data_IF_190687997676
#
_entry.id   IF_190687997676
#
_cell.length_a   1.000
_cell.length_b   1.000
_cell.length_c   1.000
_cell.angle_alpha   90.00
_cell.angle_beta   90.00
_cell.angle_gamma   90.00
#
_symmetry.space_group_name_H-M   'P 1'
#
loop_
_entity.id
_entity.type
_entity.pdbx_description
1 polymer ?
#
# COMPACT_ATOMS: atom_id res chain seq x y z
N UNK A 1 10.10 -2.45 -8.98
CA UNK A 1 8.27 -2.67 -9.21
C UNK A 1 7.60 -2.41 -8.20
N UNK A 2 7.38 -3.08 -6.99
CA UNK A 2 6.94 -3.29 -5.65
C UNK A 2 7.58 -2.00 -5.23
N UNK A 3 8.70 -1.89 -5.05
CA UNK A 3 9.02 -0.81 -4.03
C UNK A 3 8.86 0.60 -4.40
N UNK A 4 8.85 0.99 -6.07
CA UNK A 4 8.59 2.39 -6.33
C UNK A 4 6.98 2.68 -5.67
N UNK A 5 5.73 1.28 -6.02
CA UNK A 5 4.56 1.50 -6.02
C UNK A 5 4.65 1.50 -4.04
N UNK A 6 5.62 0.87 -3.30
CA UNK A 6 5.35 1.12 -2.05
C UNK A 6 5.46 2.50 -1.27
N UNK A 7 6.82 3.05 -2.17
CA UNK A 7 7.16 4.54 -1.90
C UNK A 7 6.03 5.62 -1.81
N UNK A 8 5.08 5.73 -3.11
CA UNK A 8 4.08 6.35 -3.30
C UNK A 8 3.32 5.97 -2.41
N UNK A 9 2.99 5.32 -2.29
CA UNK A 9 2.01 4.83 -1.35
C UNK A 9 1.95 4.98 0.38
N UNK A 10 3.12 5.40 0.89
CA UNK A 10 3.78 5.98 2.05
C UNK A 10 3.88 7.23 1.90
N UNK A 11 4.61 7.86 0.77
CA UNK A 11 4.87 9.35 0.96
C UNK A 11 3.44 10.42 0.24
N UNK A 12 2.44 9.91 -0.30
CA UNK A 12 1.67 10.09 -0.83
C UNK A 12 0.28 9.62 -1.32
N UNK A 13 -0.72 8.98 0.16
CA UNK A 13 -1.45 8.61 -0.54
C UNK A 13 -3.12 9.48 -0.63
N UNK A 14 -2.73 10.71 -1.43
CA UNK A 14 -3.41 11.15 -1.72
C UNK A 14 -4.01 10.89 -3.63
N UNK A 15 -3.24 10.12 -4.23
CA UNK A 15 -3.42 9.70 -5.29
C UNK A 15 -4.40 8.91 -5.52
N UNK A 16 -4.82 8.73 -7.07
CA UNK A 16 -6.15 7.89 -7.26
C UNK A 16 -5.38 6.61 -7.56
N UNK A 17 -5.96 5.34 -7.74
CA UNK A 17 -5.36 4.06 -8.39
C UNK A 17 -4.99 3.83 -9.76
N UNK A 18 -5.50 4.77 -10.75
CA UNK A 18 -4.92 5.25 -11.80
C UNK A 18 -3.65 6.45 -11.86
N UNK A 19 -3.55 7.09 -11.21
CA UNK A 19 -2.32 7.96 -10.87
C UNK A 19 -1.15 6.92 -10.36
N UNK A 20 -1.46 6.30 -9.34
CA UNK A 20 -0.40 5.85 -8.93
C UNK A 20 0.12 4.42 -10.05
N UNK A 21 -0.70 3.78 -10.79
CA UNK A 21 -0.46 2.92 -11.89
C UNK A 21 0.58 3.46 -13.11
N UNK A 22 0.07 5.24 -13.25
CA UNK A 22 0.90 5.77 -14.15
C UNK A 22 2.05 6.49 -13.71
N UNK A 23 2.37 6.93 -12.66
CA UNK A 23 3.47 6.89 -11.93
C UNK A 23 4.33 6.22 -11.97
N UNK A 24 4.53 4.68 -11.62
CA UNK A 24 5.08 3.33 -11.69
C UNK A 24 5.13 2.96 -12.82
N UNK A 25 4.36 4.06 -13.80
CA UNK A 25 5.01 2.80 -14.93
C UNK A 25 6.28 4.23 -15.97
N UNK A 26 6.03 5.73 -15.04
CA UNK A 26 6.57 6.52 -15.85
C UNK A 26 8.25 6.34 -15.22
N UNK A 27 8.01 5.66 -13.95
CA UNK A 27 9.37 5.91 -13.38
C UNK A 27 10.14 4.37 -13.31
N UNK A 28 9.66 3.25 -14.04
CA UNK A 28 10.16 1.72 -14.23
C UNK A 28 10.13 1.44 -15.25
N UNK A 29 8.99 1.90 -16.32
CA UNK A 29 9.22 1.66 -17.50
C UNK A 29 7.60 0.34 -17.81
N UNK A 30 7.57 -0.45 -16.46
CA UNK A 30 6.99 -1.29 -16.70
C UNK A 30 4.92 -1.00 -16.32
N UNK A 31 4.20 -1.83 -16.88
CA UNK A 31 2.87 -0.84 -16.99
C UNK A 31 2.10 -2.48 -15.79
N UNK A 32 1.56 -1.63 -14.67
CA UNK A 32 1.05 -2.54 -14.16
C UNK A 32 -0.65 -3.18 -14.12
N UNK A 33 -0.94 -3.51 -14.04
CA UNK A 33 -2.49 -3.49 -14.14
C UNK A 33 -3.18 -3.12 -12.59
N UNK A 34 -4.42 -2.58 -12.81
CA UNK A 34 -4.77 -1.81 -11.46
C UNK A 34 -5.63 -3.03 -10.83
N UNK A 35 -5.55 -4.19 -10.96
CA UNK A 35 -5.73 -5.23 -10.41
C UNK A 35 -4.85 -5.69 -9.65
N UNK A 36 -3.37 -5.81 -9.62
CA UNK A 36 -1.63 -5.84 -9.16
C UNK A 36 -2.36 -4.40 -8.01
N UNK A 37 -2.19 -3.64 -8.24
CA UNK A 37 -2.40 -2.08 -7.59
C UNK A 37 -3.43 -2.13 -6.07
N UNK A 38 -4.20 -2.16 -6.76
CA UNK A 38 -5.43 -2.96 -5.48
C UNK A 38 -5.36 -4.26 -4.81
N UNK A 39 -5.04 -5.11 -5.06
CA UNK A 39 -4.43 -6.35 -4.51
C UNK A 39 -3.33 -6.15 -3.29
N UNK A 40 -2.26 -5.39 -3.65
CA UNK A 40 -1.51 -4.78 -2.80
C UNK A 40 -2.14 -4.24 -1.25
N UNK A 41 -2.65 -2.98 -2.16
CA UNK A 41 -3.13 -2.04 -1.66
C UNK A 41 -4.08 -2.75 -0.55
N UNK A 42 -4.95 -3.72 -0.77
CA UNK A 42 -5.89 -4.02 0.03
C UNK A 42 -4.62 -5.02 1.07
N UNK A 43 -4.00 -5.77 0.76
CA UNK A 43 -3.08 -6.37 1.48
C UNK A 43 -1.91 -5.60 2.91
N UNK A 44 -1.70 -4.53 2.37
CA UNK A 44 -1.26 -2.97 3.40
C UNK A 44 -2.78 -2.72 4.33
N UNK A 45 -3.65 -2.35 4.21
CA UNK A 45 -4.99 -1.92 4.56
C UNK A 45 -5.20 -2.76 5.64
N UNK A 46 -5.22 -4.24 5.51
CA UNK A 46 -5.43 -5.57 5.99
C UNK A 46 -3.91 -5.35 6.96
N UNK A 47 -3.37 -5.46 6.85
CA UNK A 47 -1.65 -4.97 8.07
C UNK A 47 -1.77 -4.39 8.49
N UNK A 48 -2.01 -2.53 8.16
CA UNK A 48 -2.47 -1.28 9.39
C UNK A 48 -3.77 -1.40 10.04
N UNK A 49 -4.70 -2.68 9.81
CA UNK A 49 -6.21 -3.08 10.33
C UNK A 49 -5.44 -3.74 11.51
N UNK A 50 -4.83 -5.10 10.98
CA UNK A 50 -4.02 -6.14 12.05
C UNK A 50 -3.29 -5.17 13.19
N UNK A 51 -2.39 -4.46 12.33
CA UNK A 51 -1.73 -3.55 13.92
C UNK A 51 -2.37 -2.92 14.35
N UNK A 52 -3.33 -2.25 14.00
CA UNK A 52 -4.66 -1.54 14.96
C UNK A 52 -5.24 -2.45 15.92
N UNK A 53 -5.37 -3.32 15.86
CA UNK A 53 -5.99 -4.12 16.82
C UNK A 53 -5.13 -4.31 18.30
N UNK A 54 -5.32 -3.33 18.98
CA UNK A 54 -4.22 -3.39 20.35
C UNK A 54 -3.58 -4.25 21.04
N UNK A 55 -2.52 -3.76 21.54
CA UNK A 55 -1.67 -4.41 21.94
C UNK A 55 -2.20 -5.56 23.34
N UNK A 56 -2.11 -6.70 22.95
CA UNK A 56 -2.81 -7.27 24.05
C UNK A 56 -2.21 -7.03 25.50
N UNK A 57 -3.47 -6.50 26.22
CA UNK A 57 -2.94 -5.65 27.34
C UNK A 57 -2.29 -6.84 28.58
N UNK A 58 -1.10 -6.91 28.82
CA UNK A 58 -0.60 -7.62 29.44
C UNK A 58 -1.12 -7.39 30.86
N UNK A 59 -2.19 -8.60 31.19
CA UNK A 59 -3.09 -8.07 32.43
C UNK A 59 -2.21 -8.35 33.78
N UNK A 60 -1.38 -6.73 34.77
CA UNK A 60 -1.28 -6.82 35.80
C UNK A 60 -1.42 -7.18 36.80
N UNK A 61 -2.23 -8.99 37.16
CA UNK A 61 -2.48 -9.25 38.18
C UNK A 61 -1.85 -10.52 38.69
#
# INVERSE_FOLDING_TARGET
>A
MVAAMEAYLEEDCTLTLSQLVDNVFESSGVKLSTSTVSAKLASKLITLKQIRKEPLRAITT
#
